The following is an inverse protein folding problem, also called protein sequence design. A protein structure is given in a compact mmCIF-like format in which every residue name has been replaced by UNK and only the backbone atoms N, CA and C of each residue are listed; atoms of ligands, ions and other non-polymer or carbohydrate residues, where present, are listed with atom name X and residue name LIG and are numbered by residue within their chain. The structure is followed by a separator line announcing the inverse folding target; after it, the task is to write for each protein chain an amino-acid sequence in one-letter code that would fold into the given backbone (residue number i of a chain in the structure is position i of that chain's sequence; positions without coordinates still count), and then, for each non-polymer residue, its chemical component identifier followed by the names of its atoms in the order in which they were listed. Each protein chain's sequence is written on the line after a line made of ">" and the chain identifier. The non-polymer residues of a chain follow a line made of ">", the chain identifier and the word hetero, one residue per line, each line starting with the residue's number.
data_IF_545342888452
#
_entry.id   IF_545342888452
#
_cell.length_a   1.000
_cell.length_b   1.000
_cell.length_c   1.000
_cell.angle_alpha   90.00
_cell.angle_beta   90.00
_cell.angle_gamma   90.00
#
_symmetry.space_group_name_H-M   'P 1'
#
loop_
_entity.id
_entity.type
_entity.pdbx_description
1 polymer ?
#
# COMPACT_ATOMS: atom_id res chain seq x y z
N UNK A 1 -5.78 48.24 -35.67
CA UNK A 1 -7.27 48.53 -35.28
C UNK A 1 -7.21 48.37 -33.96
N UNK A 2 -8.11 49.60 -33.04
CA UNK A 2 -7.91 49.80 -31.73
C UNK A 2 -8.96 48.71 -30.98
N UNK A 3 -8.71 48.56 -29.42
CA UNK A 3 -9.57 47.76 -28.69
C UNK A 3 -10.67 48.42 -28.17
N UNK A 4 -11.72 47.83 -28.26
CA UNK A 4 -13.04 48.23 -27.12
C UNK A 4 -12.56 48.09 -26.20
N UNK A 5 -12.58 48.66 -25.01
CA UNK A 5 -12.69 48.42 -23.47
C UNK A 5 -14.28 49.39 -23.58
N UNK A 6 -15.71 48.53 -22.73
CA UNK A 6 -16.44 49.09 -22.45
C UNK A 6 -16.38 48.34 -21.08
N UNK A 7 -16.80 48.92 -19.76
CA UNK A 7 -17.25 48.47 -18.46
C UNK A 7 -18.83 48.65 -18.83
N UNK A 8 -19.61 48.03 -18.43
CA UNK A 8 -20.90 48.32 -17.63
C UNK A 8 -21.54 47.63 -16.36
N UNK A 9 -21.91 47.64 -15.49
CA UNK A 9 -22.64 47.53 -14.58
C UNK A 9 -23.98 46.74 -14.95
N UNK A 10 -24.44 45.45 -14.80
CA UNK A 10 -25.75 45.14 -14.64
C UNK A 10 -25.39 44.09 -13.63
N UNK A 11 -26.18 44.26 -12.04
CA UNK A 11 -26.37 43.20 -11.15
C UNK A 11 -28.05 42.60 -11.31
N UNK A 12 -28.10 41.47 -12.24
CA UNK A 12 -29.44 41.04 -12.15
C UNK A 12 -29.97 40.08 -11.18
N UNK A 13 -30.96 40.99 -10.17
CA UNK A 13 -31.92 40.66 -9.66
C UNK A 13 -32.47 39.39 -9.73
N UNK A 14 -32.30 38.97 -10.40
CA UNK A 14 -32.34 36.94 -10.42
C UNK A 14 -31.55 36.06 -9.76
N UNK A 15 -30.88 36.23 -9.24
CA UNK A 15 -29.53 35.33 -8.51
C UNK A 15 -29.90 35.05 -7.02
N UNK A 16 -30.87 36.04 -6.64
CA UNK A 16 -31.12 36.85 -5.18
C UNK A 16 -32.64 35.48 -4.94
N UNK A 17 -33.05 35.02 -6.02
CA UNK A 17 -34.23 34.62 -5.30
C UNK A 17 -34.00 32.48 -5.44
N UNK A 18 -33.08 32.41 -6.00
CA UNK A 18 -32.55 31.25 -6.02
C UNK A 18 -32.01 30.61 -5.16
N UNK A 19 -31.21 31.67 -4.50
CA UNK A 19 -30.35 30.81 -3.09
C UNK A 19 -31.62 30.52 -2.13
N UNK A 20 -32.32 31.34 -1.80
CA UNK A 20 -33.34 31.70 -0.63
C UNK A 20 -34.42 30.50 -0.68
N UNK A 21 -34.88 29.89 -1.95
CA UNK A 21 -35.43 28.24 -2.08
C UNK A 21 -34.50 27.43 -1.70
N UNK A 22 -33.19 27.24 -2.08
CA UNK A 22 -32.76 26.32 -1.96
C UNK A 22 -32.07 26.01 -0.27
N UNK A 23 -32.36 27.07 0.42
CA UNK A 23 -32.63 27.02 2.03
C UNK A 23 -33.20 26.24 2.62
N UNK A 24 -34.75 26.90 1.72
CA UNK A 24 -35.61 26.65 2.81
C UNK A 24 -36.34 24.72 2.86
N UNK A 25 -35.59 24.48 1.22
CA UNK A 25 -35.79 22.83 1.06
C UNK A 25 -35.09 21.67 2.26
N UNK A 26 -33.44 22.37 2.36
CA UNK A 26 -33.16 21.49 3.23
C UNK A 26 -33.31 21.86 5.18
N UNK A 27 -34.19 22.59 5.37
CA UNK A 27 -34.90 22.80 6.79
C UNK A 27 -35.68 21.82 6.61
N UNK A 28 -36.52 21.63 6.20
CA UNK A 28 -38.01 20.37 6.38
C UNK A 28 -37.13 18.62 5.99
N UNK A 29 -36.38 18.66 5.89
CA UNK A 29 -35.85 16.74 5.46
C UNK A 29 -35.22 16.55 7.05
N UNK A 30 -34.89 16.95 7.98
CA UNK A 30 -34.13 17.05 9.33
C UNK A 30 -34.90 16.46 10.33
N UNK A 31 -36.31 16.56 10.26
CA UNK A 31 -37.43 16.46 10.91
C UNK A 31 -38.02 14.98 11.49
N UNK A 32 -37.83 13.92 10.37
CA UNK A 32 -38.19 12.64 10.71
C UNK A 32 -37.11 11.33 10.56
N UNK A 33 -35.34 11.15 11.65
CA UNK A 33 -34.98 10.72 11.94
C UNK A 33 -35.21 9.82 13.66
N UNK A 34 -35.75 10.26 14.16
CA UNK A 34 -35.95 9.55 15.34
C UNK A 34 -36.95 9.06 15.39
N UNK A 35 -37.19 7.45 15.58
CA UNK A 35 -37.98 7.26 15.89
C UNK A 35 -38.81 5.50 14.87
N UNK A 36 -37.68 4.82 13.82
CA UNK A 36 -37.81 3.54 13.44
C UNK A 36 -37.56 2.56 14.39
N UNK A 37 -38.37 1.68 15.19
CA UNK A 37 -37.95 0.60 15.63
C UNK A 37 -37.57 -0.03 15.04
N UNK A 38 -36.48 -1.10 14.67
CA UNK A 38 -35.79 -1.90 13.68
C UNK A 38 -37.39 -3.00 13.57
N UNK A 39 -37.87 -3.28 12.33
CA UNK A 39 -38.39 -4.28 12.14
C UNK A 39 -38.38 -5.51 13.18
N UNK A 40 -39.42 -5.91 13.79
CA UNK A 40 -39.69 -6.94 15.05
C UNK A 40 -39.63 -8.24 13.51
N UNK A 41 -38.31 -8.46 13.25
CA UNK A 41 -37.80 -9.76 12.50
C UNK A 41 -37.83 -11.06 13.40
N UNK A 42 -39.51 -11.40 13.09
CA UNK A 42 -39.74 -12.55 13.44
C UNK A 42 -39.05 -13.85 13.25
N UNK A 43 -38.39 -14.73 13.84
CA UNK A 43 -37.32 -15.48 13.89
C UNK A 43 -37.99 -16.46 12.74
N UNK A 44 -37.40 -17.31 11.85
CA UNK A 44 -38.20 -18.16 10.85
C UNK A 44 -38.06 -19.07 12.22
N UNK A 45 -40.03 -20.04 12.15
CA UNK A 45 -40.09 -20.67 12.69
C UNK A 45 -39.01 -22.32 13.23
N UNK A 46 -37.63 -22.33 12.22
CA UNK A 46 -37.33 -23.14 12.33
C UNK A 46 -36.00 -22.99 13.23
N UNK A 47 -35.81 -21.47 13.61
CA UNK A 47 -34.93 -21.01 15.14
C UNK A 47 -35.28 -21.12 16.23
N UNK A 48 -37.26 -20.95 16.16
CA UNK A 48 -37.91 -20.75 17.47
C UNK A 48 -37.87 -21.81 18.49
N UNK A 49 -37.47 -23.13 18.06
CA UNK A 49 -37.10 -24.11 18.86
C UNK A 49 -35.67 -24.33 19.33
N UNK A 50 -34.71 -23.59 18.65
CA UNK A 50 -33.41 -23.64 19.86
C UNK A 50 -33.55 -23.04 20.95
N UNK A 51 -33.52 -24.10 21.86
CA UNK A 51 -33.16 -23.77 23.55
C UNK A 51 -31.54 -22.94 23.29
N UNK A 52 -31.93 -21.71 23.94
CA UNK A 52 -30.95 -21.37 24.27
C UNK A 52 -29.70 -22.49 25.12
N UNK A 53 -28.56 -23.00 24.46
CA UNK A 53 -27.59 -23.91 25.08
C UNK A 53 -27.60 -23.18 26.44
N UNK A 54 -28.08 -24.06 27.62
CA UNK A 54 -27.80 -24.27 28.96
C UNK A 54 -26.35 -23.30 29.46
N UNK A 55 -26.30 -22.40 29.79
CA UNK A 55 -25.25 -21.28 30.59
C UNK A 55 -23.57 -22.24 31.03
N UNK A 56 -24.21 -23.77 31.00
CA UNK A 56 -23.20 -24.50 31.54
C UNK A 56 -21.84 -24.68 30.67
N UNK A 57 -20.76 -23.60 31.10
CA UNK A 57 -19.44 -24.03 30.86
C UNK A 57 -19.33 -25.30 30.78
N UNK A 58 -19.71 -26.05 30.03
CA UNK A 58 -19.38 -27.47 29.50
C UNK A 58 -17.96 -27.49 29.44
N UNK A 59 -16.37 -27.37 30.04
CA UNK A 59 -15.50 -27.79 30.28
C UNK A 59 -14.67 -27.70 31.54
N UNK A 60 -15.15 -28.75 32.38
CA UNK A 60 -13.97 -29.00 33.51
C UNK A 60 -13.00 -29.54 33.03
N UNK A 61 -13.43 -30.32 32.27
CA UNK A 61 -12.56 -31.24 31.74
C UNK A 61 -11.52 -31.32 30.50
N UNK A 62 -11.33 -30.03 29.98
CA UNK A 62 -10.71 -29.87 29.16
C UNK A 62 -9.57 -29.35 29.40
N UNK A 63 -8.48 -30.99 29.55
CA UNK A 63 -6.72 -30.70 29.44
C UNK A 63 -6.70 -29.18 29.04
N UNK A 64 -5.46 -28.58 29.47
CA UNK A 64 -4.87 -27.68 28.72
C UNK A 64 -4.95 -27.75 27.78
N UNK A 65 -5.20 -27.15 26.71
CA UNK A 65 -4.76 -27.01 25.13
C UNK A 65 -3.93 -25.88 25.18
N UNK A 66 -2.36 -26.33 25.09
CA UNK A 66 -1.46 -25.64 24.85
C UNK A 66 -2.05 -24.48 23.67
N UNK A 67 -1.95 -23.45 24.26
CA UNK A 67 -2.40 -22.45 22.96
C UNK A 67 -1.43 -23.10 22.11
N UNK A 68 -1.79 -23.02 20.60
CA UNK A 68 -0.95 -23.52 19.88
C UNK A 68 0.26 -22.45 19.64
N UNK A 69 1.28 -22.73 19.87
CA UNK A 69 2.75 -21.96 19.64
C UNK A 69 2.26 -21.53 18.71
N UNK A 70 2.69 -19.93 18.55
CA UNK A 70 2.89 -18.96 16.94
C UNK A 70 3.57 -19.71 16.41
N UNK A 71 2.75 -20.38 15.00
CA UNK A 71 3.17 -20.81 13.88
C UNK A 71 5.14 -19.80 13.87
N UNK A 72 6.14 -20.11 13.51
CA UNK A 72 7.05 -19.61 13.33
C UNK A 72 6.59 -19.58 12.27
N UNK A 73 6.19 -18.08 12.30
CA UNK A 73 6.39 -17.34 10.77
C UNK A 73 7.26 -17.64 9.61
N UNK A 74 7.27 -18.23 9.29
CA UNK A 74 8.79 -18.54 8.16
C UNK A 74 8.84 -17.59 7.39
N UNK A 75 10.36 -16.37 8.21
CA UNK A 75 10.70 -15.65 8.02
C UNK A 75 11.90 -16.20 6.33
N UNK A 76 11.11 -16.48 5.33
CA UNK A 76 11.58 -16.36 4.04
C UNK A 76 12.47 -15.30 3.65
N UNK A 77 13.86 -15.38 3.54
CA UNK A 77 14.44 -14.24 3.22
C UNK A 77 14.46 -13.92 2.08
N UNK A 78 14.27 -12.51 1.00
CA UNK A 78 13.79 -11.83 0.48
C UNK A 78 15.02 -12.34 -0.50
N UNK A 79 14.87 -12.73 -1.83
CA UNK A 79 15.85 -13.07 -3.18
C UNK A 79 15.90 -11.91 -3.50
N UNK A 80 16.85 -10.95 -3.74
CA UNK A 80 16.61 -10.00 -4.17
C UNK A 80 17.47 -10.51 -6.12
N UNK A 81 18.39 -11.41 -6.16
CA UNK A 81 18.65 -12.05 -7.26
C UNK A 81 17.49 -12.46 -8.19
N UNK A 82 15.84 -12.03 -7.59
CA UNK A 82 14.72 -12.17 -8.51
C UNK A 82 14.52 -10.83 -9.28
N UNK A 83 15.08 -9.85 -8.71
CA UNK A 83 15.37 -8.33 -9.31
C UNK A 83 15.11 -8.50 -11.57
N UNK A 84 14.18 -7.94 -11.44
CA UNK A 84 14.33 -7.85 -13.48
C UNK A 84 13.70 -6.27 -13.29
N UNK A 85 14.62 -5.65 -14.41
CA UNK A 85 14.30 -3.86 -14.57
C UNK A 85 13.26 -3.67 -15.78
N UNK A 86 12.39 -3.27 -16.01
CA UNK A 86 11.03 -2.51 -17.47
C UNK A 86 12.11 -2.93 -18.41
N UNK A 87 13.08 -2.00 -18.38
CA UNK A 87 14.03 -2.58 -19.69
C UNK A 87 14.43 -3.60 -20.07
N UNK A 88 14.29 -4.97 -19.57
CA UNK A 88 14.63 -5.96 -19.72
C UNK A 88 13.31 -6.93 -19.64
N UNK A 89 12.15 -6.23 -19.92
CA UNK A 89 10.76 -6.94 -19.92
C UNK A 89 10.07 -5.74 -21.88
N UNK A 90 11.05 -4.78 -21.44
CA UNK A 90 10.60 -4.19 -23.07
C UNK A 90 10.97 -4.99 -24.31
N UNK A 91 10.38 -5.59 -24.94
CA UNK A 91 10.40 -6.14 -26.04
C UNK A 91 8.71 -6.81 -26.54
N UNK A 92 8.08 -7.84 -27.01
CA UNK A 92 6.46 -7.94 -27.20
C UNK A 92 6.34 -8.20 -26.09
N UNK A 93 5.73 -8.32 -25.17
CA UNK A 93 5.46 -8.94 -23.90
C UNK A 93 4.23 -9.91 -23.97
N UNK A 94 3.89 -9.88 -25.14
CA UNK A 94 3.08 -11.58 -25.23
C UNK A 94 4.34 -12.51 -26.03
N UNK A 95 5.18 -12.58 -24.80
CA UNK A 95 6.17 -13.94 -24.98
C UNK A 95 5.09 -15.20 -24.28
N UNK A 96 4.83 -16.39 -25.25
CA UNK A 96 4.43 -17.42 -24.65
C UNK A 96 4.81 -18.02 -23.47
N UNK A 97 6.20 -18.04 -23.06
CA UNK A 97 6.71 -18.21 -21.83
C UNK A 97 7.28 -17.47 -20.76
N UNK A 98 6.09 -16.46 -20.83
CA UNK A 98 6.32 -15.26 -19.37
C UNK A 98 4.95 -14.97 -19.48
N UNK A 99 4.45 -15.27 -17.96
CA UNK A 99 3.34 -14.88 -17.60
C UNK A 99 3.42 -13.31 -16.45
N UNK A 100 3.26 -12.03 -17.08
CA UNK A 100 2.96 -11.07 -15.71
C UNK A 100 2.03 -11.53 -14.66
N UNK A 101 2.30 -11.36 -13.61
CA UNK A 101 1.46 -11.46 -12.26
C UNK A 101 0.93 -10.40 -11.48
N UNK A 102 0.17 -9.53 -12.02
CA UNK A 102 -0.38 -8.56 -10.96
C UNK A 102 -0.08 -9.55 -9.36
N UNK A 103 0.31 -8.69 -8.45
CA UNK A 103 0.05 -9.29 -7.41
C UNK A 103 -1.04 -8.35 -6.23
N UNK A 104 -1.52 -7.13 -7.11
CA UNK A 104 -1.82 -6.54 -6.21
C UNK A 104 -3.41 -6.56 -5.59
N UNK A 105 -4.21 -5.80 -4.72
CA UNK A 105 -5.30 -5.97 -4.83
C UNK A 105 -6.10 -5.90 -5.90
N UNK A 106 -7.71 -6.69 -6.07
CA UNK A 106 -8.37 -6.39 -7.23
C UNK A 106 -8.35 -5.20 -7.84
N UNK A 107 -9.40 -4.39 -6.61
CA UNK A 107 -9.75 -3.08 -7.22
C UNK A 107 -8.54 -2.08 -7.63
N UNK A 108 -6.87 -2.42 -7.43
CA UNK A 108 -6.19 -1.65 -8.06
C UNK A 108 -5.71 -2.24 -9.52
N UNK A 109 -5.64 -3.56 -9.57
CA UNK A 109 -5.27 -3.98 -10.97
C UNK A 109 -6.52 -3.78 -11.96
N UNK A 110 -7.94 -3.60 -11.33
CA UNK A 110 -9.02 -2.53 -12.39
C UNK A 110 -8.71 -1.36 -12.82
N UNK A 111 -8.47 -0.80 -12.05
CA UNK A 111 -8.24 0.65 -12.15
C UNK A 111 -7.05 0.69 -13.56
N UNK A 112 -5.84 0.06 -12.79
CA UNK A 112 -4.69 0.34 -14.27
C UNK A 112 -4.05 -1.17 -13.87
N UNK A 113 -3.78 -1.82 -15.24
CA UNK A 113 -2.21 -2.89 -15.31
C UNK A 113 -1.68 -2.50 -16.34
N UNK A 114 -0.88 -3.53 -16.58
CA UNK A 114 0.21 -3.59 -17.63
C UNK A 114 -0.50 -4.44 -18.59
N UNK A 115 -0.97 -4.45 -19.56
CA UNK A 115 -1.16 -5.24 -21.07
C UNK A 115 -1.05 -6.49 -20.81
N UNK A 116 -2.21 -7.46 -20.68
CA UNK A 116 -1.70 -8.83 -20.93
C UNK A 116 -0.99 -9.14 -19.42
N UNK A 117 -1.22 -8.46 -18.40
CA UNK A 117 -0.90 -8.99 -17.51
C UNK A 117 -2.34 -9.81 -16.43
N UNK A 118 -1.70 -10.56 -15.70
CA UNK A 118 -3.05 -11.30 -14.64
C UNK A 118 -3.22 -11.04 -13.09
N UNK A 119 -4.29 -10.51 -13.00
CA UNK A 119 -4.53 -10.65 -11.29
C UNK A 119 -4.25 -11.84 -10.35
N UNK A 120 -3.43 -12.32 -9.99
CA UNK A 120 -2.54 -13.61 -9.44
C UNK A 120 -2.09 -13.43 -8.31
N UNK A 121 -2.57 -13.69 -7.08
CA UNK A 121 -2.08 -13.99 -5.67
C UNK A 121 -0.72 -14.62 -5.63
N UNK A 122 0.66 -14.41 -5.09
CA UNK A 122 1.53 -15.40 -5.11
C UNK A 122 1.06 -16.70 -4.19
N UNK A 123 0.33 -16.60 -3.50
CA UNK A 123 -0.59 -18.08 -3.05
C UNK A 123 -0.93 -19.00 -4.22
N UNK A 124 -1.61 -18.14 -5.49
CA UNK A 124 -2.71 -18.92 -6.39
C UNK A 124 -1.57 -19.19 -7.30
N UNK A 125 -0.62 -18.68 -7.88
CA UNK A 125 0.52 -19.21 -8.41
C UNK A 125 1.35 -20.50 -7.68
N UNK A 126 1.47 -20.86 -6.77
CA UNK A 126 2.09 -21.89 -6.13
C UNK A 126 1.24 -22.87 -6.42
N UNK A 127 -0.07 -22.99 -6.75
CA UNK A 127 -1.42 -23.80 -6.71
C UNK A 127 -1.24 -24.34 -8.02
N UNK A 128 -0.82 -23.43 -8.97
CA UNK A 128 -0.82 -23.85 -10.27
C UNK A 128 0.20 -24.39 -10.86
N UNK A 129 0.79 -25.47 -11.02
CA UNK A 129 2.20 -26.21 -10.80
C UNK A 129 2.41 -25.91 -12.75
N UNK A 130 1.62 -26.29 -13.71
CA UNK A 130 1.66 -26.12 -14.72
C UNK A 130 2.53 -24.58 -15.25
N UNK A 131 2.34 -23.37 -14.41
CA UNK A 131 3.13 -22.20 -14.52
C UNK A 131 4.35 -22.72 -14.65
N UNK A 132 5.12 -23.80 -13.63
CA UNK A 132 6.59 -23.84 -12.93
C UNK A 132 7.33 -24.18 -13.92
N UNK A 133 7.78 -23.60 -15.38
CA UNK A 133 7.96 -23.71 -16.62
C UNK A 133 8.20 -22.48 -16.92
N UNK A 134 7.07 -21.63 -16.95
CA UNK A 134 7.28 -20.43 -16.92
C UNK A 134 8.28 -19.09 -16.55
N UNK A 135 8.64 -18.41 -17.33
CA UNK A 135 9.04 -17.00 -16.42
C UNK A 135 7.75 -16.18 -15.74
N UNK A 136 7.57 -16.89 -14.36
CA UNK A 136 6.43 -15.49 -13.79
C UNK A 136 7.03 -14.11 -13.44
N UNK A 137 6.70 -13.13 -13.88
CA UNK A 137 7.17 -11.90 -13.63
C UNK A 137 6.07 -11.46 -12.27
N UNK A 138 6.43 -11.14 -10.87
CA UNK A 138 5.78 -10.53 -9.96
C UNK A 138 5.66 -8.80 -10.24
N UNK A 139 4.44 -8.69 -10.16
CA UNK A 139 4.22 -6.93 -10.21
C UNK A 139 3.57 -6.87 -9.50
N UNK A 140 4.11 -5.38 -8.23
CA UNK A 140 3.83 -4.83 -7.28
C UNK A 140 3.20 -3.09 -7.21
N UNK A 141 2.84 -2.72 -6.72
CA UNK A 141 2.68 -1.34 -6.69
C UNK A 141 4.21 -0.76 -6.52
N UNK A 142 5.41 -1.34 -6.09
CA UNK A 142 6.44 -0.36 -5.91
C UNK A 142 6.91 -0.43 -3.89
N UNK A 143 5.71 -0.60 -3.30
CA UNK A 143 6.10 -1.10 -1.99
C UNK A 143 6.00 -2.39 -1.92
N UNK A 144 6.48 -2.35 0.01
CA UNK A 144 6.20 -3.87 0.39
C UNK A 144 7.40 -4.95 -0.22
N UNK A 145 8.18 -4.31 -1.24
CA UNK A 145 9.27 -5.00 -2.19
C UNK A 145 10.24 -5.99 -1.59
N UNK A 146 10.01 -6.16 0.02
CA UNK A 146 10.83 -7.32 0.80
C UNK A 146 9.81 -8.44 0.75
N UNK A 147 8.58 -8.44 1.07
CA UNK A 147 7.59 -9.13 0.42
C UNK A 147 7.52 -10.11 -0.82
N UNK A 148 7.48 -9.44 -1.89
CA UNK A 148 7.74 -9.72 -3.11
C UNK A 148 8.87 -10.75 -3.65
N UNK A 149 9.97 -10.01 -2.57
CA UNK A 149 11.57 -11.22 -2.83
C UNK A 149 11.26 -11.92 -2.29
N UNK A 150 10.72 -12.38 -1.08
CA UNK A 150 10.64 -13.17 -0.06
C UNK A 150 9.49 -14.55 -0.99
N UNK A 151 8.54 -14.00 -1.58
CA UNK A 151 7.14 -14.95 -2.59
C UNK A 151 8.16 -15.46 -3.46
N UNK A 152 9.24 -14.54 -3.98
CA UNK A 152 10.18 -15.09 -5.12
C UNK A 152 10.68 -16.34 -4.81
N UNK A 153 11.64 -16.26 -3.90
CA UNK A 153 11.65 -17.67 -2.62
C UNK A 153 10.79 -18.40 -2.57
N UNK A 154 10.05 -18.23 -2.53
CA UNK A 154 9.42 -19.20 -1.97
C UNK A 154 8.47 -19.89 -3.40
N UNK A 155 8.42 -19.35 -4.64
CA UNK A 155 8.19 -19.84 -5.96
C UNK A 155 8.90 -20.75 -6.36
N UNK A 156 10.72 -20.25 -6.35
CA UNK A 156 11.77 -20.97 -6.15
C UNK A 156 11.48 -22.68 -5.66
N UNK A 157 11.14 -22.28 -4.05
CA UNK A 157 11.55 -23.61 -3.01
C UNK A 157 9.98 -24.70 -3.51
N UNK A 158 9.11 -23.58 -4.23
CA UNK A 158 8.14 -24.57 -4.90
C UNK A 158 8.05 -24.76 -6.25
N UNK A 159 8.94 -24.94 -7.23
CA UNK A 159 9.77 -25.76 -8.05
C UNK A 159 9.65 -24.74 -9.35
N UNK A 160 9.37 -23.65 -9.13
CA UNK A 160 9.38 -22.39 -10.24
C UNK A 160 10.64 -22.22 -10.70
N UNK A 161 10.96 -22.25 -11.87
CA UNK A 161 12.51 -21.86 -12.63
C UNK A 161 12.39 -20.81 -12.51
N UNK A 162 12.20 -19.91 -13.07
CA UNK A 162 12.22 -18.26 -13.81
C UNK A 162 11.16 -17.37 -12.51
N UNK A 163 11.16 -17.30 -11.64
CA UNK A 163 10.24 -16.21 -11.16
C UNK A 163 11.05 -15.08 -10.99
N UNK A 164 10.39 -14.30 -11.40
CA UNK A 164 11.22 -12.66 -10.91
C UNK A 164 9.71 -11.47 -10.12
N UNK A 165 10.69 -10.75 -10.06
CA UNK A 165 9.82 -9.46 -9.55
C UNK A 165 10.23 -8.21 -10.20
N UNK A 166 8.86 -7.85 -10.64
CA UNK A 166 9.51 -6.36 -11.16
C UNK A 166 9.97 -5.04 -10.23
N UNK A 167 11.11 -4.77 -10.69
CA UNK A 167 11.63 -4.03 -9.36
C UNK A 167 11.10 -2.39 -9.59
N UNK A 168 10.07 -2.30 -8.68
CA UNK A 168 10.05 -0.85 -8.24
C UNK A 168 8.53 -1.18 -8.86
N UNK A 169 7.81 -2.15 -9.56
CA UNK A 169 6.55 -1.95 -9.69
C UNK A 169 6.00 -1.52 -11.16
N UNK A 170 4.35 -0.88 -10.86
CA UNK A 170 4.02 -0.07 -11.85
C UNK A 170 4.74 1.08 -11.33
N UNK A 171 5.65 2.16 -10.79
CA UNK A 171 5.79 3.24 -10.39
C UNK A 171 7.05 3.51 -11.23
N UNK A 172 8.13 2.20 -11.25
CA UNK A 172 9.20 2.19 -12.18
C UNK A 172 8.83 1.88 -13.55
N UNK A 173 7.57 1.02 -13.73
CA UNK A 173 7.38 0.91 -15.23
C UNK A 173 6.85 2.10 -15.73
N UNK A 174 5.80 2.45 -15.09
CA UNK A 174 5.48 4.18 -15.41
C UNK A 174 6.61 5.11 -15.79
N UNK A 175 7.08 5.42 -14.77
CA UNK A 175 8.60 6.20 -15.09
C UNK A 175 9.51 6.37 -16.08
N UNK A 176 9.42 4.43 -16.48
CA UNK A 176 10.20 4.02 -17.45
C UNK A 176 9.21 4.10 -19.21
N UNK A 177 7.91 5.54 -19.08
CA UNK A 177 7.38 5.36 -20.30
C UNK A 177 6.82 4.34 -20.86
N UNK A 178 6.98 3.19 -20.26
CA UNK A 178 5.89 2.15 -20.22
C UNK A 178 4.53 2.21 -20.16
N UNK A 179 3.77 1.51 -21.11
CA UNK A 179 2.00 1.74 -21.25
C UNK A 179 1.46 1.25 -20.26
N UNK A 180 0.39 1.25 -20.14
CA UNK A 180 -0.48 0.27 -19.17
C UNK A 180 -2.47 0.37 -19.69
N UNK A 181 -3.12 -0.11 -19.54
CA UNK A 181 -4.46 -0.24 -19.80
C UNK A 181 -4.91 0.24 -18.23
N UNK A 182 -5.63 1.01 -18.81
CA UNK A 182 -6.42 2.14 -17.75
C UNK A 182 -5.87 3.49 -17.08
N UNK A 183 -6.23 4.25 -15.91
CA UNK A 183 -5.46 4.84 -15.62
C UNK A 183 -5.63 5.17 -14.13
N UNK A 184 -4.81 5.19 -13.41
CA UNK A 184 -4.24 5.79 -12.29
C UNK A 184 -5.04 6.94 -11.32
N UNK A 185 -5.76 6.52 -10.79
CA UNK A 185 -7.08 7.87 -9.95
C UNK A 185 -6.14 8.91 -9.67
N UNK A 186 -4.79 8.41 -8.99
CA UNK A 186 -4.22 9.83 -8.53
C UNK A 186 -2.68 9.67 -9.13
N UNK A 187 -2.43 10.00 -9.82
CA UNK A 187 -0.98 9.57 -10.46
C UNK A 187 -0.06 10.24 -9.40
N UNK A 188 -0.28 11.23 -8.65
CA UNK A 188 0.96 12.39 -7.66
C UNK A 188 1.14 11.24 -6.65
N UNK A 189 0.18 10.00 -6.23
CA UNK A 189 0.17 9.52 -5.31
C UNK A 189 0.75 8.13 -5.24
N UNK A 190 1.41 7.89 -6.97
CA UNK A 190 2.33 6.81 -6.98
C UNK A 190 3.70 6.70 -6.53
N UNK A 191 4.05 5.90 -5.25
CA UNK A 191 5.24 5.86 -5.01
C UNK A 191 5.26 6.31 -3.48
N UNK A 192 4.19 7.18 -2.76
CA UNK A 192 4.09 7.99 -1.81
C UNK A 192 4.12 7.40 -0.86
N UNK A 193 4.56 7.46 0.40
CA UNK A 193 4.18 6.31 1.68
C UNK A 193 3.56 6.68 2.63
N UNK A 194 2.22 6.23 3.41
CA UNK A 194 2.06 6.21 4.47
C UNK A 194 3.02 5.84 5.73
N UNK A 195 2.49 6.12 6.85
CA UNK A 195 3.59 5.89 7.91
C UNK A 195 3.58 4.63 8.35
N UNK A 196 2.66 3.65 8.08
CA UNK A 196 2.78 2.48 8.02
C UNK A 196 4.01 1.51 7.15
N UNK A 197 3.48 2.26 5.92
CA UNK A 197 4.80 2.01 4.82
C UNK A 197 5.92 1.93 5.15
N UNK A 198 6.63 3.56 5.81
CA UNK A 198 7.25 3.83 5.66
C UNK A 198 8.26 2.99 7.19
N UNK A 199 7.32 2.98 7.93
CA UNK A 199 7.55 1.93 8.99
C UNK A 199 8.51 0.43 8.38
N UNK A 200 7.66 -0.21 7.47
CA UNK A 200 7.87 -0.99 7.10
C UNK A 200 9.13 -1.30 5.92
N UNK A 201 8.98 0.03 4.89
CA UNK A 201 9.93 0.05 4.20
C UNK A 201 11.79 0.14 4.88
N UNK A 202 11.16 1.40 6.21
CA UNK A 202 12.86 1.06 6.84
C UNK A 202 13.13 0.12 7.52
N UNK A 203 12.59 -1.39 7.80
CA UNK A 203 13.46 -2.41 8.50
C UNK A 203 13.41 -3.47 7.15
N UNK A 204 13.70 -2.55 5.72
CA UNK A 204 14.06 -3.66 4.57
C UNK A 204 15.77 -3.25 4.53
N UNK A 205 16.10 -4.11 5.46
CA UNK A 205 18.08 -3.56 4.96
C UNK A 205 18.54 -3.25 3.64
N UNK A 206 18.10 -3.95 2.30
CA UNK A 206 17.83 -3.67 0.95
C UNK A 206 17.58 -1.88 0.59
N UNK A 207 16.98 -1.52 1.24
CA UNK A 207 16.63 -0.29 1.48
C UNK A 207 17.57 0.66 1.50
N UNK A 208 17.84 2.01 0.60
CA UNK A 208 18.41 2.77 1.53
C UNK A 208 17.58 4.51 1.72
N UNK A 209 17.21 4.13 3.38
CA UNK A 209 16.58 5.17 3.86
C UNK A 209 17.33 6.31 4.20
N UNK A 210 17.03 7.65 3.62
CA UNK A 210 17.54 8.61 3.43
C UNK A 210 16.54 9.97 4.05
N UNK A 211 16.78 10.55 5.15
CA UNK A 211 15.77 11.77 5.73
C UNK A 211 16.87 13.21 5.62
N UNK A 212 16.34 14.50 5.07
CA UNK A 212 16.79 15.62 4.68
C UNK A 212 16.55 16.05 6.10
N UNK A 213 16.99 17.37 5.76
CA UNK A 213 17.27 18.20 7.18
C UNK A 213 15.71 18.27 8.21
N UNK A 214 14.99 18.96 7.43
CA UNK A 214 13.55 19.55 7.94
C UNK A 214 12.81 17.76 8.69
N UNK A 215 13.72 16.72 8.17
CA UNK A 215 12.63 15.81 8.94
C UNK A 215 13.31 14.73 9.84
N UNK A 216 14.64 15.30 10.45
CA UNK A 216 15.51 14.73 11.25
C UNK A 216 15.31 14.03 12.72
N UNK A 217 13.77 14.87 12.91
CA UNK A 217 12.78 14.30 14.31
C UNK A 217 12.97 13.06 13.96
N UNK A 218 12.54 12.37 13.13
CA UNK A 218 12.62 11.15 12.89
C UNK A 218 13.34 10.13 12.82
N UNK A 219 14.84 10.47 12.33
CA UNK A 219 15.69 9.53 12.27
C UNK A 219 16.27 8.67 13.95
N UNK A 220 15.46 9.11 15.26
CA UNK A 220 15.88 7.70 15.96
C UNK A 220 14.19 7.28 16.08
N UNK A 221 13.61 7.14 15.34
CA UNK A 221 12.05 6.06 14.86
C UNK A 221 12.95 5.39 14.03
N UNK A 222 13.60 5.51 12.88
CA UNK A 222 13.95 4.67 11.43
C UNK A 222 14.76 3.96 11.80
N UNK A 223 15.24 2.98 11.75
CA UNK A 223 16.65 1.69 11.73
C UNK A 223 17.27 2.27 10.85
N UNK A 224 18.45 2.29 10.60
CA UNK A 224 19.22 2.33 9.33
C UNK A 224 19.42 3.76 8.33
N UNK A 225 18.35 4.50 9.05
CA UNK A 225 18.46 5.35 8.19
C UNK A 225 19.55 6.59 8.16
N UNK A 226 19.69 7.01 7.32
CA UNK A 226 20.99 8.12 6.79
C UNK A 226 20.33 9.45 7.27
N UNK A 227 21.26 11.18 7.98
CA UNK A 227 20.57 12.50 6.88
C UNK A 227 21.45 12.80 6.17
N UNK A 228 20.64 13.47 5.63
CA UNK A 228 21.24 14.38 4.24
C UNK A 228 20.42 15.75 4.72
N UNK A 229 21.47 16.33 3.98
CA UNK A 229 21.31 17.89 3.84
C UNK A 229 19.74 18.21 3.07
N UNK A 230 19.59 18.03 2.28
CA UNK A 230 18.81 18.29 1.24
C UNK A 230 18.30 17.23 0.34
N UNK A 231 17.30 17.52 -0.43
CA UNK A 231 16.77 16.27 -1.07
C UNK A 231 16.92 16.58 -2.48
N UNK A 232 18.17 17.09 -2.83
CA UNK A 232 18.64 17.57 -4.36
C UNK A 232 19.28 15.73 -4.91
N UNK A 233 19.10 15.73 -6.23
CA UNK A 233 19.46 14.57 -6.95
C UNK A 233 20.72 14.36 -7.02
N UNK A 234 21.69 15.28 -6.89
CA UNK A 234 23.69 14.98 -6.47
C UNK A 234 23.47 14.73 -4.74
N UNK A 235 22.66 14.92 -4.35
CA UNK A 235 22.80 14.18 -2.55
C UNK A 235 22.59 13.17 -3.00
N UNK A 236 21.43 12.64 -3.40
CA UNK A 236 20.52 11.34 -3.35
C UNK A 236 21.16 9.88 -4.63
N UNK A 237 22.40 10.94 -5.63
CA UNK A 237 23.37 9.97 -6.06
C UNK A 237 24.53 9.86 -5.79
N UNK A 238 25.22 10.45 -4.43
CA UNK A 238 26.40 10.44 -3.82
C UNK A 238 25.89 9.69 -2.09
N UNK A 239 24.89 9.57 -2.01
CA UNK A 239 24.14 8.16 -0.80
C UNK A 239 24.14 6.83 -1.83
N UNK A 240 23.92 7.11 -2.98
CA UNK A 240 23.64 6.00 -3.43
C UNK A 240 24.92 5.55 -3.75
N UNK A 241 25.74 5.76 -4.28
CA UNK A 241 27.18 5.62 -4.97
C UNK A 241 27.96 5.43 -3.49
N UNK A 242 27.75 6.03 -2.11
CA UNK A 242 28.59 5.86 -0.54
C UNK A 242 28.38 4.17 -0.71
N UNK A 243 26.75 3.64 -0.96
CA UNK A 243 26.45 2.25 -0.63
C UNK A 243 27.16 1.18 -0.95
N UNK A 244 27.92 1.39 -2.64
CA UNK A 244 29.16 0.85 -3.10
C UNK A 244 28.07 -0.56 -3.85
N UNK A 245 28.75 -1.49 -3.46
CA UNK A 245 28.04 -2.79 -4.10
C UNK A 245 27.12 -4.11 -3.30
N UNK A 246 26.87 -2.69 -1.94
CA UNK A 246 25.75 -3.45 -1.30
C UNK A 246 24.44 -3.86 -2.35
N UNK A 247 23.35 -4.56 -2.50
CA UNK A 247 22.04 -4.41 -2.66
C UNK A 247 21.16 -3.56 -2.18
N UNK A 248 20.48 -2.90 -3.13
CA UNK A 248 19.47 -1.95 -3.45
C UNK A 248 18.62 -2.10 -3.89
N UNK A 249 17.49 -2.57 -3.08
CA UNK A 249 15.91 -2.38 -3.43
C UNK A 249 15.38 -0.93 -3.98
N UNK A 250 15.01 -0.20 -3.09
CA UNK A 250 14.58 1.28 -3.06
C UNK A 250 15.43 1.90 -2.48
N UNK A 251 15.20 3.52 -2.94
CA UNK A 251 15.55 5.02 -2.09
C UNK A 251 14.30 5.18 -1.60
N UNK A 252 14.52 5.32 0.12
CA UNK A 252 13.27 5.74 0.66
C UNK A 252 13.58 7.09 1.14
N UNK A 253 12.82 8.05 0.33
CA UNK A 253 13.22 9.12 0.91
C UNK A 253 12.50 10.04 2.07
N UNK A 254 12.93 10.76 2.92
CA UNK A 254 12.01 11.37 4.29
C UNK A 254 12.36 12.66 3.94
N UNK A 255 11.29 13.69 3.22
CA UNK A 255 11.27 14.81 3.30
C UNK A 255 10.22 15.54 3.62
N UNK A 256 9.99 16.95 3.61
CA UNK A 256 8.63 17.81 3.30
C UNK A 256 8.19 17.80 1.65
N UNK A 257 6.44 17.84 2.27
CA UNK A 257 5.67 18.29 1.00
C UNK A 257 6.37 19.90 0.32
N UNK A 258 6.75 20.36 1.18
CA UNK A 258 7.30 22.20 0.53
C UNK A 258 7.91 21.98 -0.58
N UNK A 259 9.03 20.84 -0.22
CA UNK A 259 10.17 20.84 -1.22
C UNK A 259 9.72 20.28 -2.90
N UNK A 260 8.40 20.70 -3.26
CA UNK A 260 8.18 20.59 -4.14
C UNK A 260 8.17 19.53 -5.19
N UNK A 261 6.58 18.60 -5.08
CA UNK A 261 6.18 17.68 -5.94
C UNK A 261 6.54 17.75 -7.44
N UNK A 262 6.79 18.78 -7.95
CA UNK A 262 7.93 18.24 -9.22
C UNK A 262 9.40 17.64 -9.66
N UNK A 263 9.45 18.42 -8.17
CA UNK A 263 10.91 17.60 -7.17
C UNK A 263 11.07 16.08 -7.60
N UNK A 264 9.93 15.32 -6.96
CA UNK A 264 9.78 14.02 -6.76
C UNK A 264 9.97 13.05 -8.16
N UNK A 265 9.37 13.70 -9.23
CA UNK A 265 9.11 12.87 -10.51
C UNK A 265 10.58 13.55 -11.24
N UNK A 266 11.05 14.42 -10.94
CA UNK A 266 12.59 14.66 -11.72
C UNK A 266 13.72 13.81 -11.10
N UNK A 267 13.62 13.73 -9.81
CA UNK A 267 14.20 12.80 -8.66
C UNK A 267 14.24 11.28 -8.90
N UNK A 268 13.07 10.51 -9.42
CA UNK A 268 12.43 9.35 -9.62
C UNK A 268 13.33 9.14 -11.16
N UNK A 269 13.22 10.16 -12.11
CA UNK A 269 14.05 10.27 -13.11
C UNK A 269 15.56 10.05 -12.86
N UNK A 270 15.65 10.71 -12.51
CA UNK A 270 17.42 10.74 -12.10
C UNK A 270 17.92 9.66 -11.72
N UNK A 271 17.75 9.17 -11.19
CA UNK A 271 18.32 7.93 -9.88
C UNK A 271 17.73 6.56 -10.54
N UNK A 272 17.18 6.61 -11.79
CA UNK A 272 16.58 5.34 -12.55
C UNK A 272 18.24 4.48 -13.17
N UNK A 273 17.59 2.94 -12.99
CA UNK A 273 16.28 2.18 -12.47
C UNK A 273 16.66 1.95 -11.18
N UNK A 274 16.20 2.48 -9.97
CA UNK A 274 16.76 2.87 -8.98
C UNK A 274 15.29 3.25 -8.24
N UNK A 275 14.20 2.51 -7.82
CA UNK A 275 12.72 3.09 -7.24
C UNK A 275 13.47 3.56 -6.21
N UNK A 276 12.32 4.77 -6.26
CA UNK A 276 12.37 5.76 -5.32
C UNK A 276 11.11 6.48 -4.71
N UNK A 277 11.20 5.82 -3.19
CA UNK A 277 10.13 5.94 -2.48
C UNK A 277 9.97 7.15 -1.87
N UNK A 278 8.80 7.74 -1.51
CA UNK A 278 8.70 8.98 -0.65
C UNK A 278 7.81 9.40 0.19
N UNK A 279 8.40 9.55 1.70
CA UNK A 279 7.01 10.02 2.50
C UNK A 279 7.45 11.59 2.63
N UNK A 280 5.71 12.20 2.49
CA UNK A 280 5.82 13.41 2.55
C UNK A 280 5.39 13.87 4.14
N UNK A 281 5.00 13.27 4.72
CA UNK A 281 4.45 13.37 6.00
C UNK A 281 4.64 14.18 7.35
N UNK A 282 4.22 14.10 7.78
CA UNK A 282 4.76 14.65 9.47
C UNK A 282 5.45 13.74 10.61
N UNK A 283 6.32 14.49 11.41
CA UNK A 283 6.95 13.47 12.66
C UNK A 283 5.71 12.72 13.17
N UNK A 284 4.46 14.13 13.71
CA UNK A 284 3.55 13.48 14.35
C UNK A 284 2.75 12.39 13.65
N UNK A 285 2.39 12.61 12.49
CA UNK A 285 1.30 11.77 11.97
C UNK A 285 2.29 10.31 11.91
N UNK A 286 3.46 10.19 11.61
CA UNK A 286 4.11 8.78 12.04
C UNK A 286 4.17 8.04 13.23
N UNK A 287 4.47 9.00 14.36
CA UNK A 287 4.62 8.35 15.58
C UNK A 287 3.38 8.10 16.34
N UNK A 288 2.06 8.96 15.86
CA UNK A 288 0.85 8.68 16.26
C UNK A 288 0.53 7.25 15.69
N UNK A 289 0.75 6.77 14.35
CA UNK A 289 0.60 5.98 13.30
C UNK A 289 1.74 4.17 14.47
N UNK A 290 2.84 4.54 14.97
CA UNK A 290 3.50 3.86 15.78
C UNK A 290 2.97 3.19 16.67
N UNK A 291 2.75 4.79 17.84
CA UNK A 291 1.69 4.41 18.91
C UNK A 291 0.63 3.62 18.67
N UNK A 292 -0.34 3.79 17.29
CA UNK A 292 -1.50 2.96 17.76
C UNK A 292 -1.44 1.35 17.11
N UNK A 293 0.02 1.14 16.04
CA UNK A 293 0.29 -0.23 15.56
C UNK A 293 1.12 -0.86 16.81
N UNK A 294 1.33 -0.35 17.82
CA UNK A 294 2.36 -1.45 19.61
C UNK A 294 0.74 -1.31 20.00
N UNK A 295 0.31 -0.51 20.04
CA UNK A 295 -0.92 -0.94 20.48
C UNK A 295 -1.83 -2.02 20.99
N UNK A 296 -1.93 -2.11 19.18
CA UNK A 296 -2.42 -3.39 18.77
C UNK A 296 -2.01 -4.66 18.65
N UNK A 297 -0.15 -4.40 18.57
CA UNK A 297 0.44 -5.62 19.18
C UNK A 297 0.64 -6.09 20.69
N UNK A 298 0.68 -5.01 21.09
CA UNK A 298 0.35 -5.26 22.46
C UNK A 298 -1.13 -5.93 23.11
N UNK A 299 -2.15 -5.27 22.49
CA UNK A 299 -3.56 -5.96 22.48
C UNK A 299 -3.53 -7.75 22.14
N UNK A 300 -2.57 -8.24 20.89
CA UNK A 300 -3.19 -9.42 20.36
C UNK A 300 -1.49 -10.05 20.98
N UNK A 301 -0.67 -9.82 21.64
CA UNK A 301 0.04 -10.56 22.49
C UNK A 301 -0.51 -10.90 23.47
N UNK A 302 -1.38 -10.18 24.28
CA UNK A 302 -2.57 -10.42 25.28
C UNK A 302 -3.21 -11.97 24.92
N UNK A 303 -3.83 -12.25 24.16
CA UNK A 303 -4.36 -13.24 23.44
C UNK A 303 -5.82 -12.58 24.08
N UNK A 304 -6.52 -13.22 23.63
CA UNK A 304 -8.51 -13.51 23.40
C UNK A 304 -8.28 -13.64 25.72
N UNK A 305 -9.76 -12.23 25.71
CA UNK A 305 -9.64 -11.76 27.29
C UNK A 305 -10.36 -13.90 27.69
N UNK A 306 -10.21 -14.18 28.29
CA UNK A 306 -10.90 -16.16 29.21
C UNK A 306 -12.27 -15.48 28.95
N UNK A 307 -12.73 -16.24 28.63
CA UNK A 307 -14.53 -15.59 28.91
C UNK A 307 -14.59 -15.74 30.79
N UNK A 308 -14.70 -14.56 31.00
CA UNK A 308 -15.34 -15.13 32.45
C UNK A 308 -16.96 -15.72 32.76
N UNK A 309 -17.06 -16.55 32.42
CA UNK A 309 -18.72 -17.48 33.01
C UNK A 309 -18.92 -16.25 34.52
N UNK A 310 -19.68 -15.56 34.40
CA UNK A 310 -20.54 -14.93 35.59
C UNK A 310 -20.84 -15.90 36.38
N UNK A 311 -20.32 -15.18 37.65
CA UNK A 311 -20.76 -15.95 38.91
C UNK A 311 -22.27 -15.44 39.36
#
# INVERSE_FOLDING_TARGET
>A
MKPCIETSRHINKDCRYRVINLLYFCLFTIGNALGQNPPNVSLPSALSNIQPASSECLRKDATPQVAPKPAKMDTVRPDLACAIAPTELSGPLKRPDTLMADVRPAADYAAFHIDGAMNLTASELRSKPYLRSKTVVLIGNGQAERELYADCARLKASGFKKPKVLRGGLPVWLASGQAVLGRASDPARIGLLGPGELWAEARFDANLVLVSAERQGLLPELPSATAIPDASLATLQTAINRRGKKPLAAVVLVTSAADGSASLADLRQGIQPIPLLAYTGTAEAYTRQLAQQNAVWAAQARGPKKPRCGS
#
